data_IF_739571094443
#
_entry.id   IF_739571094443
#
_cell.length_a   1.000
_cell.length_b   1.000
_cell.length_c   1.000
_cell.angle_alpha   90.00
_cell.angle_beta   90.00
_cell.angle_gamma   90.00
#
_symmetry.space_group_name_H-M   'P 1'
#
loop_
_entity.id
_entity.type
_entity.pdbx_description
1 polymer ?
#
# COMPACT_ATOMS: atom_id res chain seq x y z
N UNK A 1 -25.67 -0.11 -2.03
CA UNK A 1 -25.29 1.28 -2.17
C UNK A 1 -24.01 1.56 -2.42
N UNK A 2 -23.75 2.41 -3.32
CA UNK A 2 -21.85 2.81 -3.37
C UNK A 2 -21.72 2.90 -1.73
N UNK A 3 -20.86 2.36 -1.13
CA UNK A 3 -20.24 2.80 0.42
C UNK A 3 -19.55 4.01 -0.24
N UNK A 4 -20.00 4.91 0.28
CA UNK A 4 -18.72 6.46 0.65
C UNK A 4 -17.96 6.04 1.52
N UNK A 5 -16.55 5.15 0.83
CA UNK A 5 -15.49 4.57 1.82
C UNK A 5 -14.90 6.27 2.18
N UNK A 6 -14.58 6.33 3.22
CA UNK A 6 -13.81 7.91 3.90
C UNK A 6 -12.17 8.11 2.99
N UNK A 7 -12.63 8.87 2.26
CA UNK A 7 -10.87 9.22 1.36
C UNK A 7 -10.11 9.98 2.70
N UNK A 8 -8.87 8.94 2.90
CA UNK A 8 -7.83 9.68 3.81
C UNK A 8 -6.36 9.67 2.99
N UNK A 9 -6.18 11.07 3.17
CA UNK A 9 -4.45 11.24 2.65
C UNK A 9 -3.59 11.18 3.76
N UNK A 10 -2.51 10.48 3.55
CA UNK A 10 -1.51 10.25 5.14
C UNK A 10 -0.43 9.65 3.68
N UNK A 11 0.57 10.04 5.01
CA UNK A 11 2.14 9.84 4.71
C UNK A 11 2.62 8.28 5.03
N UNK A 12 2.87 7.43 4.43
CA UNK A 12 3.63 5.68 4.92
C UNK A 12 3.52 5.97 6.72
N UNK A 13 4.43 6.69 6.72
CA UNK A 13 5.62 6.63 7.86
C UNK A 13 3.87 7.06 8.89
N UNK A 14 3.09 7.72 8.46
CA UNK A 14 2.08 7.88 9.66
C UNK A 14 1.07 7.15 9.39
N UNK A 15 0.58 6.54 8.77
CA UNK A 15 0.38 4.81 8.75
C UNK A 15 0.00 4.23 10.53
N UNK A 16 -0.71 3.23 10.47
CA UNK A 16 -0.63 2.30 11.78
C UNK A 16 0.42 1.38 11.14
N UNK A 17 0.78 0.26 12.14
CA UNK A 17 1.52 -0.98 11.70
C UNK A 17 1.28 -1.92 11.24
N UNK A 18 -0.56 -1.80 11.57
CA UNK A 18 -1.32 -2.39 10.55
C UNK A 18 -1.59 -2.75 9.39
N UNK A 19 -1.42 -1.13 9.12
CA UNK A 19 -1.76 -0.23 7.72
C UNK A 19 -0.98 -1.06 6.43
N UNK A 20 0.39 -0.45 7.27
CA UNK A 20 1.89 -0.65 6.28
C UNK A 20 2.03 -2.39 6.26
N UNK A 21 2.03 -3.28 7.15
CA UNK A 21 1.82 -4.39 6.83
C UNK A 21 0.67 -4.96 6.07
N UNK A 22 -0.31 -4.94 5.53
CA UNK A 22 -1.25 -5.05 4.85
C UNK A 22 -0.84 -4.25 3.73
N UNK A 23 -0.75 -3.33 3.49
CA UNK A 23 0.17 -2.50 2.14
C UNK A 23 1.58 -3.40 1.69
N UNK A 24 2.24 -3.65 2.67
CA UNK A 24 3.10 -4.57 2.25
C UNK A 24 2.77 -5.98 1.58
N UNK A 25 1.83 -6.23 2.27
CA UNK A 25 1.22 -7.87 2.08
C UNK A 25 0.40 -7.65 0.46
N UNK A 26 -0.14 -6.62 0.21
CA UNK A 26 -0.70 -6.46 -1.00
C UNK A 26 0.10 -6.47 -2.24
N UNK A 27 1.40 -5.33 -1.96
CA UNK A 27 2.10 -4.86 -2.94
C UNK A 27 3.44 -6.00 -2.65
N UNK A 28 4.05 -7.05 -2.84
CA UNK A 28 4.85 -7.85 -2.43
C UNK A 28 6.44 -7.70 -3.03
N UNK A 29 6.03 -6.52 -4.20
CA UNK A 29 7.05 -6.28 -5.24
C UNK A 29 7.34 -4.90 -5.38
N UNK A 30 6.86 -4.39 -4.41
CA UNK A 30 7.26 -3.00 -4.25
C UNK A 30 6.04 -2.01 -4.65
N UNK A 31 6.42 -0.68 -3.96
CA UNK A 31 5.22 0.36 -4.31
C UNK A 31 5.19 1.08 -5.57
N UNK A 32 6.78 1.55 -5.62
CA UNK A 32 7.15 2.47 -6.70
C UNK A 32 6.08 2.06 -8.13
N UNK A 33 5.97 1.03 -8.67
CA UNK A 33 4.80 0.84 -9.75
C UNK A 33 3.59 1.17 -9.87
N UNK A 34 2.78 1.42 -8.37
CA UNK A 34 1.59 1.00 -8.16
C UNK A 34 1.18 3.12 -7.55
N UNK A 35 2.04 3.60 -7.96
CA UNK A 35 2.13 5.18 -7.75
C UNK A 35 0.68 5.86 -8.22
N UNK A 36 -0.41 6.23 -7.97
CA UNK A 36 -0.82 7.01 -8.73
C UNK A 36 -0.73 8.44 -8.64
N UNK A 37 -0.51 9.56 -9.71
CA UNK A 37 -0.32 10.94 -9.67
C UNK A 37 -1.67 11.80 -9.85
N UNK A 38 -1.76 12.59 -9.13
CA UNK A 38 -2.73 13.68 -9.05
C UNK A 38 -2.38 15.05 -8.73
N UNK A 39 -3.18 16.16 -9.06
CA UNK A 39 -3.04 17.38 -8.49
C UNK A 39 -3.57 17.49 -7.37
N UNK A 40 -2.91 18.04 -6.03
CA UNK A 40 -3.44 18.38 -5.06
C UNK A 40 -4.10 19.73 -4.57
N UNK A 41 -4.72 20.44 -3.85
CA UNK A 41 -6.02 20.93 -3.83
C UNK A 41 -4.73 22.45 -3.67
N UNK A 42 -3.25 22.57 -4.00
CA UNK A 42 -2.76 23.66 -4.19
C UNK A 42 -2.03 23.28 -5.34
N UNK A 43 -2.07 22.88 -6.77
CA UNK A 43 -1.90 22.38 -7.79
C UNK A 43 -0.53 22.39 -8.28
N UNK A 44 0.08 21.39 -7.21
CA UNK A 44 1.05 20.31 -7.10
C UNK A 44 0.93 19.25 -7.50
N UNK A 45 1.66 18.56 -8.35
CA UNK A 45 1.36 16.86 -8.70
C UNK A 45 1.62 16.05 -7.27
N UNK A 46 1.01 15.14 -6.80
CA UNK A 46 1.22 14.41 -5.86
C UNK A 46 1.28 13.06 -6.25
N UNK A 47 2.58 12.02 -6.00
CA UNK A 47 2.39 10.90 -6.25
C UNK A 47 1.20 10.56 -4.49
N UNK A 48 0.82 9.05 -4.84
CA UNK A 48 0.42 8.45 -3.58
C UNK A 48 -0.26 6.68 -3.63
N UNK A 49 -0.23 6.06 -2.89
CA UNK A 49 -0.09 4.26 -3.50
C UNK A 49 -1.66 5.06 -2.74
N UNK A 50 -2.88 4.15 -3.64
CA UNK A 50 -3.77 3.59 -3.44
C UNK A 50 -4.21 2.65 -2.48
N UNK A 51 -4.34 2.24 -1.70
CA UNK A 51 -5.11 1.06 -0.61
C UNK A 51 -6.66 1.39 -0.33
N UNK A 52 -7.39 0.17 -0.18
CA UNK A 52 -9.30 0.25 0.10
C UNK A 52 -9.11 -1.04 1.09
N UNK A 53 -9.64 -0.42 2.12
CA UNK A 53 -9.92 -1.11 3.40
C UNK A 53 -11.54 -1.03 3.60
N UNK A 54 -12.73 -1.87 4.19
CA UNK A 54 -13.71 -1.79 4.33
C UNK A 54 -14.13 -0.26 3.88
N UNK A 55 -13.99 0.58 5.41
CA UNK A 55 -13.99 1.87 5.42
C UNK A 55 -13.76 2.88 5.20
N UNK A 56 -12.07 2.58 4.73
CA UNK A 56 -11.66 4.04 4.60
C UNK A 56 -10.64 3.60 2.70
N UNK A 57 -11.19 4.63 1.94
CA UNK A 57 -9.76 4.66 0.73
C UNK A 57 -8.64 5.64 1.57
N UNK A 58 -7.69 4.76 1.02
CA UNK A 58 -6.49 5.45 2.02
C UNK A 58 -5.17 5.92 0.54
N UNK A 59 -4.92 7.07 0.57
CA UNK A 59 -4.34 7.75 -0.66
C UNK A 59 -2.57 8.11 0.16
N UNK A 60 -1.61 6.99 0.23
CA UNK A 60 -0.50 6.64 1.03
C UNK A 60 0.70 7.88 -0.25
N UNK A 61 0.48 9.35 0.18
CA UNK A 61 1.49 10.07 -0.38
C UNK A 61 2.78 9.42 0.01
N UNK A 62 3.42 9.02 -1.45
CA UNK A 62 5.01 9.12 -1.26
C UNK A 62 6.07 9.38 -2.78
N UNK A 63 7.12 10.23 -2.72
CA UNK A 63 7.94 9.66 -4.18
C UNK A 63 8.34 8.43 -4.35
N UNK A 64 8.24 7.93 -5.65
CA UNK A 64 8.84 7.02 -6.35
C UNK A 64 10.35 6.45 -5.33
N UNK A 65 11.24 7.15 -5.21
CA UNK A 65 12.42 7.51 -4.01
C UNK A 65 12.07 7.13 -2.84
N UNK A 66 10.78 7.91 -2.38
CA UNK A 66 10.32 7.25 -1.15
C UNK A 66 9.97 5.92 -0.76
N UNK A 67 9.41 5.44 -1.92
CA UNK A 67 8.62 4.00 -1.80
C UNK A 67 10.07 3.23 -1.65
N UNK A 68 11.26 3.10 -2.82
CA UNK A 68 12.26 2.78 -2.56
C UNK A 68 12.84 2.77 -1.31
N UNK A 69 13.09 3.70 -1.06
CA UNK A 69 13.70 3.84 0.16
C UNK A 69 13.34 3.57 1.79
N UNK A 70 12.04 3.37 1.33
CA UNK A 70 10.99 2.46 2.72
C UNK A 70 11.57 1.02 2.30
N UNK A 71 11.55 0.44 1.14
CA UNK A 71 11.58 -1.02 0.74
C UNK A 71 13.22 -1.29 1.70
N UNK A 72 14.13 -0.67 0.90
CA UNK A 72 15.35 -0.68 1.39
C UNK A 72 15.38 -0.69 3.04
N UNK A 73 15.04 0.14 3.96
CA UNK A 73 15.40 1.00 5.14
C UNK A 73 14.47 -0.91 5.89
N UNK A 74 13.72 -1.72 5.16
CA UNK A 74 12.92 -2.52 6.02
C UNK A 74 12.98 -3.42 5.71
N UNK A 75 13.78 -4.53 6.82
CA UNK A 75 14.03 -6.04 7.33
C UNK A 75 13.30 -6.98 6.60
N UNK A 76 11.75 -6.55 6.28
CA UNK A 76 10.97 -7.81 5.84
C UNK A 76 11.28 -7.70 4.45
N UNK A 77 11.91 -7.13 3.56
CA UNK A 77 12.43 -7.11 2.39
C UNK A 77 13.82 -7.49 2.08
N UNK A 78 13.98 -8.58 0.64
CA UNK A 78 15.23 -8.76 0.19
C UNK A 78 15.78 -7.62 -0.69
N UNK A 79 17.05 -8.28 -1.07
CA UNK A 79 18.13 -7.00 -1.83
C UNK A 79 17.14 -6.56 -2.98
N UNK A 80 16.28 -7.31 -3.55
CA UNK A 80 15.37 -7.30 -4.86
C UNK A 80 14.53 -6.41 -4.56
N UNK A 81 13.98 -5.96 -3.27
CA UNK A 81 13.17 -5.21 -3.16
C UNK A 81 11.67 -5.67 -3.38
N UNK A 82 11.55 -6.97 -2.74
CA UNK A 82 10.24 -8.13 -2.53
C UNK A 82 10.33 -8.61 -1.17
N UNK A 83 9.46 -8.71 -0.79
CA UNK A 83 8.75 -8.81 0.67
C UNK A 83 9.42 -10.71 0.73
N UNK A 84 10.10 -10.59 1.77
CA UNK A 84 10.53 -11.85 1.92
C UNK A 84 8.95 -12.65 2.57
N UNK A 85 9.30 -14.33 1.93
CA UNK A 85 8.35 -15.16 2.17
C UNK A 85 8.10 -15.40 3.60
N UNK A 86 9.14 -15.61 4.50
CA UNK A 86 8.51 -15.79 6.07
C UNK A 86 7.55 -14.54 6.55
N UNK A 87 8.06 -12.96 5.95
CA UNK A 87 6.97 -11.98 6.61
C UNK A 87 5.65 -11.82 5.61
N UNK A 88 5.96 -12.45 4.57
CA UNK A 88 4.54 -12.69 3.50
C UNK A 88 3.43 -13.96 4.29
N UNK A 89 4.45 -14.69 4.61
CA UNK A 89 3.38 -15.67 4.83
C UNK A 89 2.86 -15.45 6.27
N UNK A 90 3.71 -15.06 7.33
CA UNK A 90 3.62 -13.83 8.56
C UNK A 90 1.83 -13.33 8.44
N UNK A 91 2.18 -12.37 7.29
CA UNK A 91 1.42 -11.66 7.19
C UNK A 91 0.01 -11.57 6.53
N UNK A 92 0.04 -12.43 5.95
CA UNK A 92 -1.20 -13.79 5.06
C UNK A 92 -2.01 -14.48 6.23
N UNK A 93 -0.89 -14.82 7.02
CA UNK A 93 -2.01 -15.63 8.11
C UNK A 93 -2.29 -14.80 9.68
N UNK A 94 -2.00 -13.78 9.49
CA UNK A 94 -2.23 -12.24 10.30
C UNK A 94 -3.47 -12.12 10.15
N UNK A 95 -3.75 -11.53 8.76
CA UNK A 95 -4.73 -11.20 7.91
C UNK A 95 -5.51 -12.20 6.99
N UNK A 96 -5.43 -13.29 6.98
CA UNK A 96 -6.56 -14.53 6.45
C UNK A 96 -8.13 -13.67 6.27
N UNK A 97 -8.42 -13.41 7.76
CA UNK A 97 -10.22 -12.34 8.09
C UNK A 97 -10.22 -11.92 7.28
N UNK A 98 -9.33 -10.83 6.85
CA UNK A 98 -9.98 -9.53 5.96
C UNK A 98 -10.31 -9.49 4.60
N UNK A 99 -11.35 -9.97 4.44
CA UNK A 99 -11.64 -10.06 2.91
C UNK A 99 -11.59 -8.84 2.12
N UNK A 100 -11.74 -7.55 2.67
CA UNK A 100 -10.93 -6.60 1.52
C UNK A 100 -9.50 -6.66 1.07
N UNK A 101 -8.67 -7.18 1.94
CA UNK A 101 -7.45 -7.44 0.81
C UNK A 101 -7.20 -8.34 -0.39
N UNK A 102 -8.64 -9.23 -0.38
CA UNK A 102 -8.65 -10.19 -1.93
C UNK A 102 -8.97 -9.13 -2.83
N UNK A 103 -9.61 -8.21 -2.40
CA UNK A 103 -9.94 -7.00 -3.51
C UNK A 103 -9.19 -6.04 -3.72
N UNK A 104 -8.23 -5.74 -3.21
CA UNK A 104 -6.49 -5.38 -3.46
C UNK A 104 -5.76 -6.03 -4.05
N UNK A 105 -5.62 -7.52 -3.77
CA UNK A 105 -4.82 -8.19 -4.58
C UNK A 105 -5.38 -8.03 -6.22
N UNK A 106 -6.85 -8.61 -6.74
CA UNK A 106 -6.93 -8.92 -7.70
C UNK A 106 -7.07 -7.36 -8.75
N UNK A 107 -6.67 -6.05 -8.46
CA UNK A 107 -6.71 -4.99 -9.16
C UNK A 107 -5.00 -5.09 -9.71
N UNK A 108 -4.11 -5.96 -9.26
CA UNK A 108 -2.84 -6.43 -10.42
C UNK A 108 -2.91 -7.29 -11.32
N UNK A 109 -4.11 -7.73 -11.77
CA UNK A 109 -4.13 -8.35 -12.92
C UNK A 109 -4.69 -8.36 -14.05
N UNK A 110 -5.18 -6.51 -14.07
CA UNK A 110 -6.14 -6.07 -15.29
C UNK A 110 -4.98 -4.93 -15.97
N UNK A 111 -3.20 -5.58 -15.96
CA UNK A 111 -2.50 -4.85 -16.95
C UNK A 111 -1.59 -5.42 -17.72
#
# INVERSE_FOLDING_TARGET
MKDHKTRVIKDFEKLTPEIQEQIKLVYPYGFSQHLIRFTNKEGKFVSALPFETDEIYYLVRMTSEKAEEIISEDDDYDDNGHLKDDARDDYEDKYSDLDYLADNFTEEEEF
#
